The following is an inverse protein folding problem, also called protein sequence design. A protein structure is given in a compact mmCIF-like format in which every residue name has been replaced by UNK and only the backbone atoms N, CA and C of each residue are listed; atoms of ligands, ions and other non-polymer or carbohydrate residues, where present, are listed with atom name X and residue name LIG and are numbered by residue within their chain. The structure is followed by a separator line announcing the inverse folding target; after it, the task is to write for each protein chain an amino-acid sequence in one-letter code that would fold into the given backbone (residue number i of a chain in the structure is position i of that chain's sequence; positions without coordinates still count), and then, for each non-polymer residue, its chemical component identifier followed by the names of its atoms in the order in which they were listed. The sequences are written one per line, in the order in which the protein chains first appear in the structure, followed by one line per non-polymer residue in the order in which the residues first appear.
data_IF_551134382619
#
_entry.id   IF_551134382619
#
_cell.length_a   1.000
_cell.length_b   1.000
_cell.length_c   1.000
_cell.angle_alpha   90.00
_cell.angle_beta   90.00
_cell.angle_gamma   90.00
#
_symmetry.space_group_name_H-M   'P 1'
#
loop_
_entity.id
_entity.type
_entity.pdbx_description
1 polymer ?
#
# COMPACT_ATOMS: atom_id res chain seq x y z
N UNK A 1 -4.66 -29.46 18.87
CA UNK A 1 -3.34 -29.09 18.45
C UNK A 1 -3.03 -28.15 17.14
N UNK A 2 -3.41 -28.94 16.11
CA UNK A 2 -3.90 -28.40 14.51
C UNK A 2 -4.13 -27.19 14.20
N UNK A 3 -4.66 -26.60 15.14
CA UNK A 3 -5.21 -25.17 15.12
C UNK A 3 -4.35 -24.19 15.52
N UNK A 4 -3.23 -24.54 16.28
CA UNK A 4 -1.86 -23.72 16.91
C UNK A 4 -1.26 -24.21 15.84
N UNK A 5 -1.18 -25.24 14.69
CA UNK A 5 0.35 -25.09 14.18
C UNK A 5 -0.39 -24.12 12.80
N UNK A 6 -1.52 -24.52 12.28
CA UNK A 6 -1.70 -23.47 11.51
C UNK A 6 -1.82 -22.47 11.67
N UNK A 7 -1.97 -21.85 12.91
CA UNK A 7 -1.71 -20.18 13.23
C UNK A 7 -0.11 -19.81 13.30
N UNK A 8 0.81 -20.42 13.55
CA UNK A 8 2.17 -20.13 13.72
C UNK A 8 2.48 -19.89 12.42
N UNK A 9 2.23 -21.24 11.13
CA UNK A 9 2.32 -21.55 10.00
C UNK A 9 2.03 -20.17 9.06
N UNK A 10 0.75 -19.33 9.40
CA UNK A 10 0.23 -18.66 8.98
C UNK A 10 1.04 -17.30 9.43
N UNK A 11 1.55 -17.32 10.74
CA UNK A 11 2.51 -16.28 11.43
C UNK A 11 3.34 -16.00 10.60
N UNK A 12 3.86 -17.26 10.53
CA UNK A 12 5.66 -17.01 9.70
C UNK A 12 5.87 -16.69 8.22
N UNK A 13 4.61 -17.15 7.47
CA UNK A 13 4.31 -16.71 6.34
C UNK A 13 4.24 -15.55 6.16
N UNK A 14 3.11 -14.50 7.06
CA UNK A 14 3.37 -13.79 7.31
C UNK A 14 3.95 -12.07 7.48
N UNK A 15 4.94 -13.06 8.73
CA UNK A 15 6.20 -12.48 8.84
C UNK A 15 7.02 -12.59 7.66
N UNK A 16 7.69 -13.44 6.73
CA UNK A 16 8.54 -13.52 6.20
C UNK A 16 8.02 -12.54 4.87
N UNK A 17 6.84 -12.68 4.32
CA UNK A 17 6.16 -11.69 4.02
C UNK A 17 6.36 -10.29 3.81
N UNK A 18 6.13 -9.67 4.96
CA UNK A 18 6.29 -8.47 5.52
C UNK A 18 7.42 -7.92 5.76
N UNK A 19 8.63 -8.77 5.95
CA UNK A 19 10.30 -8.67 5.98
C UNK A 19 10.57 -8.78 4.51
N UNK A 20 10.46 -9.15 3.42
CA UNK A 20 10.63 -9.47 2.34
C UNK A 20 10.08 -7.82 1.75
N UNK A 21 8.85 -7.59 2.08
CA UNK A 21 8.52 -5.95 1.62
C UNK A 21 9.37 -5.17 2.21
N UNK A 22 9.37 -5.11 3.56
CA UNK A 22 10.50 -3.84 3.94
C UNK A 22 11.84 -4.18 3.36
N UNK A 23 12.68 -5.40 3.23
CA UNK A 23 13.47 -5.70 2.46
C UNK A 23 13.86 -5.34 1.33
N UNK A 24 12.82 -4.74 0.72
CA UNK A 24 13.09 -4.44 -0.66
C UNK A 24 12.37 -3.24 -1.20
N UNK A 25 13.36 -2.43 -0.36
CA UNK A 25 13.41 -0.88 -0.15
C UNK A 25 12.10 -0.13 -1.57
N UNK A 26 11.34 -0.58 -1.82
CA UNK A 26 10.58 -0.09 -2.61
C UNK A 26 9.05 0.92 -2.39
N UNK A 27 9.57 1.50 -0.97
CA UNK A 27 8.47 2.13 -0.30
C UNK A 27 9.27 4.04 -0.69
N UNK A 28 8.72 4.27 -1.30
CA UNK A 28 8.69 5.58 -1.89
C UNK A 28 8.35 6.77 -0.08
N UNK A 29 9.58 7.55 0.31
CA UNK A 29 9.19 8.19 2.01
C UNK A 29 7.92 8.39 2.42
N UNK A 30 7.27 9.02 1.01
CA UNK A 30 5.85 9.16 1.60
C UNK A 30 5.79 8.26 2.47
N UNK A 31 5.36 6.87 1.87
CA UNK A 31 4.55 5.77 3.02
C UNK A 31 5.31 5.68 3.96
N UNK A 32 6.78 5.48 4.44
CA UNK A 32 7.40 5.52 5.43
C UNK A 32 6.61 6.56 6.88
N UNK A 33 6.74 7.61 5.96
CA UNK A 33 5.99 8.49 7.15
C UNK A 33 4.15 8.56 8.00
N UNK A 34 3.78 7.72 6.94
CA UNK A 34 2.46 6.85 7.48
C UNK A 34 2.38 5.82 8.66
N UNK A 35 3.32 5.29 8.29
CA UNK A 35 3.87 3.87 8.75
C UNK A 35 4.65 4.40 10.69
N UNK A 36 5.34 5.26 10.33
CA UNK A 36 5.21 5.89 11.86
C UNK A 36 4.77 6.90 12.39
N UNK A 37 3.44 7.30 11.86
CA UNK A 37 2.40 8.39 12.07
C UNK A 37 1.50 6.94 13.11
N UNK A 38 1.17 5.94 12.16
CA UNK A 38 0.43 5.08 13.08
C UNK A 38 1.22 4.34 14.50
N UNK A 39 2.74 4.03 14.26
CA UNK A 39 3.22 3.32 14.78
C UNK A 39 3.52 4.07 16.09
N UNK A 40 3.76 5.70 16.14
CA UNK A 40 3.56 6.68 17.05
C UNK A 40 2.13 6.74 17.90
N UNK A 41 1.55 6.87 16.94
CA UNK A 41 0.06 6.70 17.56
C UNK A 41 -0.42 5.57 18.54
N UNK A 42 -0.21 4.32 17.88
CA UNK A 42 -0.18 3.05 18.31
C UNK A 42 0.23 3.05 19.96
N UNK A 43 1.69 3.76 19.99
CA UNK A 43 2.76 3.83 21.21
C UNK A 43 1.87 4.89 22.41
N UNK A 44 1.61 5.55 21.86
CA UNK A 44 1.08 6.40 22.50
C UNK A 44 -0.29 6.02 23.20
N UNK A 45 -1.34 5.49 22.24
CA UNK A 45 -2.31 5.05 22.97
C UNK A 45 -2.00 3.39 23.60
N UNK A 46 -1.05 2.53 23.63
CA UNK A 46 -0.77 2.11 24.81
C UNK A 46 0.16 2.22 25.76
N UNK A 47 0.80 3.51 26.11
CA UNK A 47 1.09 4.55 27.19
C UNK A 47 -0.37 5.16 27.84
N UNK A 48 -1.17 5.68 27.23
CA UNK A 48 -2.02 6.21 28.13
C UNK A 48 -3.47 5.89 27.29
N UNK A 49 -3.84 4.87 28.23
CA UNK A 49 -5.05 3.66 27.18
C UNK A 49 -6.47 4.82 27.51
N UNK A 50 -6.34 5.77 28.68
CA UNK A 50 -7.30 6.38 29.27
C UNK A 50 -8.33 7.36 27.93
N UNK A 51 -7.23 7.86 27.26
CA UNK A 51 -7.38 8.09 25.90
C UNK A 51 -8.41 7.52 25.07
N UNK A 52 -8.20 6.64 24.54
CA UNK A 52 -8.99 5.68 24.29
C UNK A 52 -10.77 5.46 24.81
N UNK A 53 -10.41 5.41 26.11
CA UNK A 53 -11.45 4.88 26.77
C UNK A 53 -12.42 6.62 26.96
N UNK A 54 -12.05 7.58 26.75
CA UNK A 54 -12.35 9.02 26.75
C UNK A 54 -12.69 8.97 25.55
N UNK A 55 -12.10 9.06 24.36
CA UNK A 55 -13.23 9.47 23.44
C UNK A 55 -14.09 8.06 23.18
N UNK A 56 -14.39 6.83 23.19
CA UNK A 56 -15.33 5.69 23.47
C UNK A 56 -16.74 6.42 24.07
N UNK A 57 -16.13 7.17 25.52
CA UNK A 57 -17.17 7.79 25.53
C UNK A 57 -17.92 8.88 25.32
N UNK A 58 -17.10 9.63 24.61
CA UNK A 58 -17.33 10.73 23.89
C UNK A 58 -17.81 10.61 22.38
N UNK A 59 -17.72 9.71 22.04
CA UNK A 59 -18.38 8.57 20.87
C UNK A 59 -19.12 8.41 21.34
N UNK A 60 -19.94 7.87 22.57
CA UNK A 60 -20.58 6.84 22.63
C UNK A 60 -20.20 5.27 22.51
N UNK A 61 -19.40 4.77 22.55
CA UNK A 61 -18.97 3.43 21.69
C UNK A 61 -18.16 2.77 23.02
N UNK A 62 -19.42 1.70 23.06
CA UNK A 62 -19.51 0.91 24.19
C UNK A 62 -18.11 -0.14 24.94
N UNK A 63 -17.17 -0.17 23.26
CA UNK A 63 -15.97 -0.94 23.69
C UNK A 63 -15.21 -0.37 23.00
N UNK A 64 -13.53 0.60 23.31
CA UNK A 64 -13.12 1.22 23.12
C UNK A 64 -12.23 0.85 22.21
N UNK A 65 -11.81 -0.64 21.98
CA UNK A 65 -11.42 -1.47 20.86
C UNK A 65 -12.16 -1.12 19.43
N UNK A 66 -13.46 -0.70 19.76
CA UNK A 66 -14.26 -0.90 18.35
C UNK A 66 -13.42 0.68 17.83
N UNK A 67 -13.02 1.43 18.24
CA UNK A 67 -12.34 3.02 18.13
C UNK A 67 -11.34 2.47 17.15
N UNK A 68 -10.36 1.75 17.52
CA UNK A 68 -9.33 1.37 17.17
C UNK A 68 -9.18 0.86 15.80
N UNK A 69 -10.51 -0.27 15.58
CA UNK A 69 -10.64 -1.13 14.70
C UNK A 69 -10.81 -0.26 13.34
N UNK A 70 -12.05 1.04 13.42
CA UNK A 70 -12.68 2.12 13.10
C UNK A 70 -11.55 2.69 12.49
N UNK A 71 -10.47 3.34 13.93
CA UNK A 71 -9.61 4.13 13.20
C UNK A 71 -8.10 3.48 12.31
N UNK A 72 -8.02 1.98 12.22
CA UNK A 72 -7.09 1.39 11.72
C UNK A 72 -7.42 1.25 10.18
N UNK A 73 -8.65 0.81 10.13
CA UNK A 73 -10.24 0.95 8.99
C UNK A 73 -9.79 2.20 8.07
N UNK A 74 -10.26 3.35 8.55
CA UNK A 74 -9.88 4.56 7.77
C UNK A 74 -8.44 4.63 7.15
N UNK A 75 -6.82 4.17 8.20
CA UNK A 75 -5.99 4.73 7.87
C UNK A 75 -5.69 3.15 6.74
N UNK A 76 -6.47 1.89 7.01
CA UNK A 76 -6.18 1.24 5.57
C UNK A 76 -6.79 1.60 4.64
N UNK A 77 -8.03 2.15 4.46
CA UNK A 77 -8.50 2.49 3.41
C UNK A 77 -7.88 3.99 2.69
N UNK A 78 -6.96 5.05 3.72
CA UNK A 78 -6.57 5.90 2.92
C UNK A 78 -5.01 5.37 2.26
N UNK A 79 -4.66 4.28 3.05
CA UNK A 79 -3.13 4.01 2.18
C UNK A 79 -3.79 3.25 0.78
N UNK A 80 -4.81 2.21 1.02
CA UNK A 80 -5.35 1.31 -0.25
C UNK A 80 -5.81 2.47 -1.39
N UNK A 81 -6.30 3.83 -1.18
CA UNK A 81 -6.45 4.95 -1.93
C UNK A 81 -5.29 5.15 -2.65
N UNK A 82 -4.61 5.93 -2.21
CA UNK A 82 -3.10 6.14 -1.95
C UNK A 82 -2.38 5.50 -2.81
N UNK A 83 -2.54 3.59 -2.44
CA UNK A 83 -1.67 2.64 -3.60
C UNK A 83 -2.15 2.43 -4.66
N UNK A 84 -4.08 2.05 -4.85
CA UNK A 84 -4.44 2.62 -6.20
C UNK A 84 -4.20 3.93 -7.11
N UNK A 85 -4.15 5.12 -6.93
CA UNK A 85 -3.66 6.60 -7.45
C UNK A 85 -2.40 6.13 -7.75
N UNK A 86 -1.27 5.88 -7.16
CA UNK A 86 -0.19 5.28 -7.92
C UNK A 86 -0.24 4.43 -8.67
N UNK A 87 -0.90 2.85 -8.65
CA UNK A 87 -0.91 2.51 -9.80
C UNK A 87 -1.74 2.52 -10.84
N UNK A 88 -2.67 3.40 -10.43
CA UNK A 88 -3.12 3.88 -12.28
C UNK A 88 -1.98 5.23 -12.55
N UNK A 89 -1.43 5.87 -12.17
CA UNK A 89 -0.50 6.36 -12.80
C UNK A 89 0.68 5.86 -13.34
N UNK A 90 1.27 4.97 -12.62
CA UNK A 90 2.14 3.93 -13.26
C UNK A 90 1.72 3.44 -14.57
N UNK A 91 0.10 2.73 -14.82
CA UNK A 91 -0.47 2.37 -16.03
C UNK A 91 -0.05 3.36 -17.39
N UNK A 92 -0.94 4.70 -16.96
CA UNK A 92 -0.70 5.37 -17.86
C UNK A 92 0.49 5.92 -18.49
N UNK A 93 1.25 5.74 -17.36
CA UNK A 93 3.34 6.14 -17.87
C UNK A 93 3.66 4.64 -18.65
N UNK A 94 2.86 3.70 -18.39
CA UNK A 94 3.40 2.32 -19.28
C UNK A 94 2.79 2.28 -20.55
N UNK A 95 1.48 2.99 -20.65
CA UNK A 95 0.56 3.23 -21.35
C UNK A 95 1.75 4.33 -22.73
N UNK A 96 1.51 5.54 -22.27
CA UNK A 96 2.37 6.18 -23.22
C UNK A 96 4.08 6.15 -23.37
N UNK A 97 4.41 4.91 -22.73
CA UNK A 97 5.70 4.73 -23.28
C UNK A 97 5.41 3.58 -24.41
N UNK A 98 4.58 2.45 -24.13
CA UNK A 98 3.73 1.88 -25.17
C UNK A 98 3.39 2.38 -26.47
N UNK A 99 2.96 3.80 -26.69
CA UNK A 99 2.63 4.19 -27.77
C UNK A 99 3.83 4.92 -28.22
N UNK A 100 4.96 5.39 -27.72
CA UNK A 100 6.00 6.09 -28.10
C UNK A 100 6.76 5.02 -28.62
N UNK A 101 7.00 3.53 -28.29
CA UNK A 101 7.77 2.46 -29.14
C UNK A 101 7.05 1.94 -30.17
N UNK A 102 5.63 1.82 -30.45
CA UNK A 102 5.06 1.85 -30.90
C UNK A 102 5.04 2.52 -32.33
N UNK A 103 4.77 3.99 -32.26
CA UNK A 103 5.26 5.00 -33.18
C UNK A 103 6.81 4.73 -33.87
N UNK A 104 7.55 4.75 -32.84
CA UNK A 104 8.72 4.79 -33.48
C UNK A 104 8.55 3.63 -34.82
N UNK A 105 8.45 2.33 -33.92
CA UNK A 105 8.59 1.27 -34.99
C UNK A 105 7.73 1.00 -36.04
N UNK A 106 6.54 2.51 -35.99
CA UNK A 106 6.35 2.24 -37.39
C UNK A 106 6.41 3.36 -38.73
N UNK A 107 7.09 4.25 -37.74
CA UNK A 107 8.28 5.30 -38.27
C UNK A 107 9.51 4.66 -39.07
N UNK A 108 9.69 3.82 -39.00
CA UNK A 108 11.28 2.57 -38.87
C UNK A 108 10.76 1.84 -40.29
N UNK A 109 9.86 0.90 -40.05
CA UNK A 109 9.09 0.01 -40.86
C UNK A 109 8.16 1.46 -42.61
N UNK A 110 7.69 2.21 -42.20
CA UNK A 110 7.57 3.58 -43.22
C UNK A 110 9.21 4.19 -44.26
N UNK A 111 10.31 4.23 -43.97
CA UNK A 111 11.65 4.28 -44.16
C UNK A 111 12.26 3.80 -44.92
N UNK A 112 11.90 1.88 -44.47
CA UNK A 112 12.54 0.89 -45.11
C UNK A 112 11.84 0.80 -46.13
N UNK A 113 10.10 0.65 -46.21
CA UNK A 113 9.06 0.34 -47.31
C UNK A 113 9.48 1.81 -48.17
N UNK A 114 9.72 2.63 -47.98
CA UNK A 114 10.31 4.23 -49.19
C UNK A 114 11.72 4.00 -49.48
N UNK A 115 12.54 3.23 -49.04
CA UNK A 115 13.59 2.57 -49.48
C UNK A 115 13.48 1.42 -50.70
N UNK A 116 12.61 0.64 -50.12
CA UNK A 116 12.20 -0.58 -51.16
C UNK A 116 11.63 -0.06 -52.27
N UNK A 117 11.35 0.76 -52.16
CA UNK A 117 10.32 1.46 -53.69
C UNK A 117 10.97 2.43 -54.86
N UNK A 118 12.45 3.00 -54.18
CA UNK A 118 13.00 3.72 -54.75
C UNK A 118 14.36 3.03 -55.47
#
# INVERSE_FOLDING_TARGET
MTVYQLGLLGAAISMLVIFEMLRRRRLREKYAVVWVLVAVAIAVLAIFPEVLVFAARVTGVQVPANLLFFGASLVLLTVNVQLSSEVSRLEEKVRTLAESVGLERLERLEHERRCERR
#
